data_IF_442093463059
#
_entry.id   IF_442093463059
#
_cell.length_a   1.000
_cell.length_b   1.000
_cell.length_c   1.000
_cell.angle_alpha   90.00
_cell.angle_beta   90.00
_cell.angle_gamma   90.00
#
_symmetry.space_group_name_H-M   'P 1'
#
loop_
_entity.id
_entity.type
_entity.pdbx_description
1 polymer ?
#
# COMPACT_ATOMS: atom_id res chain seq x y z
N UNK A 1 -7.35 12.89 -3.22
CA UNK A 1 -8.27 11.47 -3.80
C UNK A 1 -8.09 10.86 -5.20
N UNK A 2 -7.48 11.47 -5.96
CA UNK A 2 -6.96 11.24 -7.11
C UNK A 2 -6.05 9.84 -7.43
N UNK A 3 -5.11 9.63 -6.02
CA UNK A 3 -4.63 8.91 -6.01
C UNK A 3 -4.96 7.39 -5.31
N UNK A 4 -6.40 7.33 -4.90
CA UNK A 4 -6.88 6.08 -4.76
C UNK A 4 -7.67 5.48 -6.23
N UNK A 5 -7.81 5.82 -7.06
CA UNK A 5 -8.78 6.00 -8.37
C UNK A 5 -8.17 4.55 -9.07
N UNK A 6 -6.41 4.68 -8.73
CA UNK A 6 -5.86 3.70 -9.78
C UNK A 6 -5.99 2.10 -9.30
N UNK A 7 -6.68 2.17 -8.07
CA UNK A 7 -7.34 0.58 -7.32
C UNK A 7 -8.91 0.37 -7.85
N UNK A 8 -9.51 1.59 -8.46
CA UNK A 8 -10.74 1.19 -8.56
C UNK A 8 -10.88 0.37 -10.39
N UNK A 9 -11.86 -0.08 -10.53
CA UNK A 9 -12.55 -0.78 -11.79
C UNK A 9 -12.85 0.29 -12.50
N UNK A 10 -12.75 -0.48 -13.86
CA UNK A 10 -13.50 0.52 -14.77
C UNK A 10 -15.10 0.78 -14.79
N UNK A 11 -15.30 -0.28 -14.39
CA UNK A 11 -17.15 -0.10 -14.12
C UNK A 11 -17.23 0.71 -12.38
N UNK A 12 -17.00 0.75 -11.98
CA UNK A 12 -17.26 1.84 -10.46
C UNK A 12 -16.51 2.93 -10.58
N UNK A 13 -15.43 3.42 -11.67
CA UNK A 13 -14.81 4.68 -12.43
C UNK A 13 -15.94 5.41 -13.06
N UNK A 14 -16.72 4.40 -13.75
CA UNK A 14 -17.73 5.21 -14.54
C UNK A 14 -18.62 6.22 -13.37
N UNK A 15 -19.28 5.64 -12.04
CA UNK A 15 -19.78 6.08 -11.40
C UNK A 15 -19.17 7.26 -10.53
N UNK A 16 -18.57 7.59 -10.49
CA UNK A 16 -16.87 8.93 -9.90
C UNK A 16 -17.00 10.15 -10.76
N UNK A 17 -17.72 10.54 -11.78
CA UNK A 17 -18.01 11.78 -12.71
C UNK A 17 -16.78 11.83 -13.31
N UNK A 18 -16.40 13.25 -13.06
CA UNK A 18 -15.37 13.88 -13.77
C UNK A 18 -13.83 12.94 -14.05
N UNK A 19 -13.85 12.15 -12.23
CA UNK A 19 -12.63 12.23 -11.43
C UNK A 19 -12.27 10.70 -12.21
N UNK A 20 -13.58 9.87 -12.01
CA UNK A 20 -13.94 8.57 -13.42
C UNK A 20 -13.19 8.78 -14.50
N UNK A 21 -13.90 9.65 -15.06
CA UNK A 21 -12.98 9.70 -16.72
C UNK A 21 -12.40 10.06 -17.08
N UNK A 22 -11.56 10.90 -16.19
CA UNK A 22 -9.91 10.96 -15.73
C UNK A 22 -9.05 9.48 -16.03
N UNK A 23 -9.43 8.84 -14.97
CA UNK A 23 -8.67 7.61 -15.25
C UNK A 23 -9.13 6.68 -16.40
N UNK A 24 -10.52 6.74 -16.80
CA UNK A 24 -10.60 5.91 -17.91
C UNK A 24 -9.86 6.23 -19.35
N UNK A 25 -9.49 7.80 -19.20
CA UNK A 25 -8.79 8.28 -20.23
C UNK A 25 -7.45 8.64 -20.02
N UNK A 26 -6.97 7.45 -19.02
CA UNK A 26 -5.15 7.61 -18.67
C UNK A 26 -4.35 9.35 -18.59
N UNK A 27 -5.49 10.32 -18.22
CA UNK A 27 -4.80 11.29 -18.04
C UNK A 27 -4.08 11.29 -16.55
N UNK A 28 -3.20 12.58 -16.64
CA UNK A 28 -1.89 12.30 -15.23
C UNK A 28 -2.77 12.63 -13.79
N UNK A 29 -2.87 12.70 -13.01
CA UNK A 29 -3.34 13.46 -11.85
C UNK A 29 -2.40 14.24 -11.76
N UNK A 30 -2.86 15.26 -10.30
CA UNK A 30 -2.03 16.56 -10.12
C UNK A 30 -1.04 16.45 -9.53
N UNK A 31 0.04 17.46 -10.03
CA UNK A 31 1.15 17.15 -9.39
C UNK A 31 1.51 16.57 -7.66
N UNK A 32 0.25 17.16 -6.81
CA UNK A 32 0.32 16.50 -5.66
C UNK A 32 0.11 15.22 -5.04
N UNK A 33 -0.97 14.86 -6.49
CA UNK A 33 -1.19 13.62 -6.44
C UNK A 33 -0.33 12.54 -6.65
N UNK A 34 0.59 12.88 -7.65
CA UNK A 34 1.75 11.77 -8.22
C UNK A 34 3.06 12.14 -6.89
N UNK A 35 3.04 13.25 -6.37
CA UNK A 35 3.70 13.50 -5.01
C UNK A 35 3.21 12.78 -4.04
N UNK A 36 2.20 12.52 -3.44
CA UNK A 36 1.48 11.50 -2.14
C UNK A 36 2.09 10.18 -2.75
N UNK A 37 1.58 9.68 -3.91
CA UNK A 37 2.09 8.40 -4.38
C UNK A 37 3.44 8.03 -4.26
N UNK A 38 4.01 8.83 -4.49
CA UNK A 38 6.07 8.62 -4.59
C UNK A 38 6.29 8.61 -3.21
N UNK A 39 6.53 9.84 -2.54
CA UNK A 39 5.75 9.74 -0.94
C UNK A 39 5.77 7.95 -0.09
N UNK A 40 4.38 8.08 -0.60
CA UNK A 40 3.77 6.82 0.26
C UNK A 40 4.36 5.63 -0.30
N UNK A 41 5.19 5.06 -1.60
CA UNK A 41 5.77 4.28 -2.11
C UNK A 41 7.21 4.40 -1.00
N UNK A 42 8.24 5.46 -1.29
CA UNK A 42 9.04 5.32 -0.39
C UNK A 42 9.31 5.01 1.05
N UNK A 43 8.37 5.91 1.58
CA UNK A 43 7.87 5.17 3.14
C UNK A 43 7.41 4.40 3.31
N UNK A 44 7.14 3.44 2.54
CA UNK A 44 6.73 1.99 2.83
C UNK A 44 7.54 0.97 2.53
N UNK A 45 8.21 1.18 1.32
CA UNK A 45 9.47 0.52 1.07
C UNK A 45 11.00 0.86 2.71
N UNK A 46 10.78 1.65 2.61
CA UNK A 46 12.09 1.93 3.65
C UNK A 46 11.43 1.43 5.25
N UNK A 47 9.87 1.46 5.28
CA UNK A 47 9.46 0.51 6.50
C UNK A 47 9.73 -0.39 6.60
N UNK A 48 9.43 -1.41 5.75
CA UNK A 48 9.57 -2.88 5.53
C UNK A 48 10.61 -3.08 5.66
N UNK A 49 12.18 -2.55 5.14
CA UNK A 49 13.30 -2.79 5.45
C UNK A 49 13.83 -2.92 7.06
N UNK A 50 12.84 -1.38 7.81
CA UNK A 50 13.42 -1.66 9.17
C UNK A 50 12.75 -2.59 9.81
N UNK A 51 11.07 -3.12 9.52
CA UNK A 51 10.67 -3.92 10.38
C UNK A 51 11.15 -5.43 9.47
N UNK A 52 11.57 -5.63 8.48
CA UNK A 52 12.28 -6.54 8.34
C UNK A 52 13.08 -7.42 8.83
N UNK A 53 14.39 -6.25 8.76
CA UNK A 53 15.41 -6.25 9.80
C UNK A 53 15.23 -6.56 10.99
N UNK A 54 14.36 -5.51 11.81
CA UNK A 54 13.79 -5.93 13.36
C UNK A 54 13.23 -7.09 14.00
N UNK A 55 12.31 -7.50 12.60
CA UNK A 55 11.67 -8.81 12.88
C UNK A 55 12.37 -10.30 12.84
N UNK A 56 13.55 -10.33 12.36
CA UNK A 56 14.93 -10.80 12.08
C UNK A 56 14.08 -11.97 10.68
N UNK A 57 13.57 -11.33 9.64
CA UNK A 57 12.83 -11.74 8.58
C UNK A 57 13.71 -11.68 7.28
N UNK A 58 14.66 -10.40 7.58
CA UNK A 58 16.18 -10.47 6.63
C UNK A 58 16.60 -10.02 7.47
N UNK A 59 17.87 -10.73 6.77
CA UNK A 59 19.72 -10.34 7.66
C UNK A 59 20.08 -8.78 7.18
N UNK A 60 21.02 -8.42 7.50
CA UNK A 60 21.85 -7.10 6.62
C UNK A 60 22.64 -7.61 6.16
N UNK A 61 23.29 -8.52 5.85
CA UNK A 61 24.10 -9.72 4.75
C UNK A 61 23.08 -9.76 3.58
N UNK A 62 21.64 -10.30 3.77
CA UNK A 62 20.88 -10.31 2.26
C UNK A 62 20.27 -8.94 1.96
N UNK A 63 20.57 -8.11 2.77
CA UNK A 63 20.06 -6.80 2.45
C UNK A 63 21.29 -6.16 1.17
N UNK A 64 22.06 -6.34 1.86
CA UNK A 64 23.53 -5.99 1.32
C UNK A 64 23.67 -6.37 -0.46
N UNK A 65 22.64 -7.27 -0.88
CA UNK A 65 22.81 -7.57 -2.20
C UNK A 65 21.50 -6.57 -3.10
N UNK A 66 21.40 -6.09 -2.21
CA UNK A 66 20.56 -4.47 -2.91
C UNK A 66 21.65 -3.44 -2.38
N UNK A 67 21.76 -3.34 -4.11
CA UNK A 67 22.77 -1.88 -4.30
C UNK A 67 22.62 -1.13 -3.46
N UNK A 68 21.20 -0.20 -3.49
CA UNK A 68 21.07 0.80 -2.73
C UNK A 68 21.00 1.14 -1.09
N UNK A 69 21.04 -0.37 -0.72
CA UNK A 69 21.26 -0.64 0.85
C UNK A 69 22.55 -0.78 0.65
N UNK A 70 23.28 -1.41 0.40
CA UNK A 70 24.83 -1.67 0.75
C UNK A 70 25.83 -0.41 0.94
N UNK A 71 25.85 0.53 -0.53
CA UNK A 71 26.25 1.54 -0.49
C UNK A 71 26.60 2.60 0.51
N UNK A 72 25.21 2.39 0.87
CA UNK A 72 24.63 3.15 2.31
C UNK A 72 25.50 2.85 3.73
N UNK A 73 25.34 1.11 3.63
CA UNK A 73 25.47 0.50 4.59
C UNK A 73 26.87 1.02 4.89
N UNK A 74 27.98 0.61 3.72
CA UNK A 74 29.20 0.66 3.72
C UNK A 74 29.82 1.83 4.63
N UNK A 75 28.99 3.37 3.61
CA UNK A 75 29.11 4.80 4.16
C UNK A 75 28.96 4.86 5.70
N UNK A 76 28.21 4.24 5.94
CA UNK A 76 27.63 4.43 7.60
C UNK A 76 28.87 3.42 8.37
N UNK A 77 29.17 2.42 7.78
CA UNK A 77 30.58 1.16 8.71
C UNK A 77 31.62 2.13 9.14
N UNK A 78 31.65 2.63 7.40
CA UNK A 78 33.00 3.55 7.53
C UNK A 78 33.22 4.84 8.36
N UNK A 79 31.92 5.42 8.47
CA UNK A 79 32.15 6.50 9.28
C UNK A 79 31.87 6.26 11.03
N UNK A 80 31.45 5.46 10.89
CA UNK A 80 30.72 4.68 12.14
C UNK A 80 30.82 3.66 12.70
N UNK A 81 32.11 2.81 12.98
CA UNK A 81 32.45 1.59 13.10
C UNK A 81 32.73 1.10 14.42
N UNK A 82 32.20 2.09 15.60
CA UNK A 82 32.13 1.47 16.99
C UNK A 82 29.97 1.53 17.10
N UNK A 83 29.08 1.83 16.21
CA UNK A 83 27.75 1.99 16.16
C UNK A 83 27.26 0.54 15.82
N UNK A 84 26.31 0.58 17.19
CA UNK A 84 25.65 -1.04 17.28
C UNK A 84 24.66 -1.05 16.16
N UNK A 85 24.38 -2.72 15.77
CA UNK A 85 23.55 -2.85 14.30
C UNK A 85 22.36 -2.10 14.18
N UNK A 86 21.68 -1.71 15.18
CA UNK A 86 20.22 -0.81 15.48
C UNK A 86 20.46 0.68 15.09
N UNK A 87 21.46 1.10 15.51
CA UNK A 87 21.74 2.71 14.87
C UNK A 87 22.58 2.74 13.59
N UNK A 88 23.38 1.78 13.47
CA UNK A 88 23.46 1.59 12.08
C UNK A 88 22.78 1.82 10.88
N UNK A 89 21.21 0.19 11.10
CA UNK A 89 20.62 0.36 9.98
C UNK A 89 19.53 1.86 10.24
N UNK A 90 19.41 2.66 11.45
CA UNK A 90 18.46 3.52 11.12
C UNK A 90 19.07 4.83 10.31
N UNK A 91 20.23 4.93 10.90
CA UNK A 91 21.38 5.53 10.24
C UNK A 91 21.46 5.16 8.67
N UNK A 92 21.56 3.98 8.08
CA UNK A 92 21.80 3.68 6.73
C UNK A 92 20.51 4.03 6.28
N UNK A 93 18.94 3.24 6.71
CA UNK A 93 17.81 3.69 6.01
C UNK A 93 17.16 5.36 5.48
N UNK A 94 17.78 5.99 7.25
CA UNK A 94 18.05 7.41 6.77
C UNK A 94 18.69 8.13 5.24
N UNK A 95 19.56 7.38 5.10
CA UNK A 95 20.48 8.08 4.01
C UNK A 95 19.72 7.52 2.75
N UNK A 96 19.71 6.41 2.78
CA UNK A 96 18.70 5.89 1.94
C UNK A 96 17.69 6.86 1.08
N UNK A 97 16.46 6.99 2.39
CA UNK A 97 15.50 7.97 2.32
C UNK A 97 16.12 9.42 1.10
N UNK A 98 17.20 9.79 2.33
CA UNK A 98 17.85 11.41 1.46
C UNK A 98 18.52 10.70 0.26
N UNK A 99 19.05 10.07 -0.23
CA UNK A 99 19.35 9.98 -1.79
C UNK A 99 18.38 9.54 -2.35
N UNK A 100 17.33 9.01 -2.28
CA UNK A 100 15.85 8.88 -3.22
C UNK A 100 14.86 10.23 -3.09
N UNK A 101 14.82 11.07 -1.94
CA UNK A 101 14.01 11.95 -1.82
C UNK A 101 14.63 12.85 -2.78
N UNK A 102 16.05 13.08 -2.76
CA UNK A 102 16.80 14.16 -2.92
C UNK A 102 16.57 13.84 -4.69
N UNK A 103 16.94 12.50 -5.39
CA UNK A 103 16.74 12.31 -6.58
C UNK A 103 15.09 12.97 -7.11
N UNK A 104 14.31 12.37 -6.01
CA UNK A 104 12.77 13.24 -6.49
C UNK A 104 12.69 14.38 -7.01
N UNK A 105 13.23 15.15 -6.10
CA UNK A 105 13.09 16.50 -5.95
C UNK A 105 13.70 17.25 -7.34
N UNK A 106 14.93 16.26 -7.45
CA UNK A 106 15.70 17.06 -8.82
C UNK A 106 15.28 16.59 -10.13
N UNK A 107 14.50 15.35 -10.30
CA UNK A 107 14.25 14.71 -10.99
C UNK A 107 12.69 15.48 -11.56
N UNK A 108 12.00 15.86 -10.75
CA UNK A 108 10.90 16.31 -10.89
C UNK A 108 11.30 17.95 -11.41
N UNK A 109 11.91 19.01 -10.65
CA UNK A 109 12.19 19.87 -11.10
C UNK A 109 12.54 19.77 -12.70
N UNK A 110 13.27 18.84 -13.19
CA UNK A 110 13.84 18.68 -14.25
C UNK A 110 12.85 18.73 -15.48
N UNK A 111 12.10 17.64 -14.94
CA UNK A 111 10.60 17.37 -15.73
C UNK A 111 9.54 18.66 -15.98
N UNK A 112 9.18 19.46 -14.43
CA UNK A 112 8.37 20.19 -14.81
C UNK A 112 9.07 21.24 -15.75
N UNK A 113 10.33 21.67 -15.23
CA UNK A 113 11.48 23.23 -15.71
C UNK A 113 10.79 22.64 -17.75
N UNK A 114 11.25 21.31 -18.21
CA UNK A 114 10.94 21.07 -19.64
C UNK A 114 9.50 21.15 -20.20
N UNK A 115 8.80 20.72 -19.43
CA UNK A 115 7.19 20.54 -19.67
C UNK A 115 6.98 21.69 -19.58
N UNK A 116 6.80 22.76 -18.97
CA UNK A 116 6.59 24.42 -18.39
C UNK A 116 4.82 24.01 -18.27
N UNK A 117 4.55 23.30 -17.63
CA UNK A 117 2.87 23.45 -17.66
C UNK A 117 2.41 24.63 -17.34
N UNK A 118 1.45 25.48 -17.59
CA UNK A 118 0.73 26.78 -17.26
C UNK A 118 -0.43 26.39 -16.67
N UNK A 119 -1.23 24.95 -16.67
CA UNK A 119 -2.37 25.37 -16.13
C UNK A 119 -1.98 23.08 -15.71
N UNK A 120 -3.68 22.99 -14.78
CA UNK A 120 -3.92 21.63 -14.12
C UNK A 120 -3.91 20.78 -15.70
N UNK A 121 -4.71 21.12 -16.32
CA UNK A 121 -5.20 20.47 -17.80
C UNK A 121 -3.33 19.87 -18.75
N UNK A 122 -2.69 20.83 -18.46
CA UNK A 122 -1.43 20.98 -19.41
C UNK A 122 -0.66 19.58 -18.81
N UNK A 123 -0.84 19.63 -17.39
CA UNK A 123 -0.14 18.74 -16.21
C UNK A 123 -1.05 17.53 -16.76
N UNK A 124 -2.09 17.25 -16.87
CA UNK A 124 -3.50 16.26 -16.96
C UNK A 124 -3.18 15.21 -18.50
N UNK A 125 -2.81 16.70 -19.43
CA UNK A 125 -2.21 16.09 -20.85
C UNK A 125 -0.98 15.90 -21.01
N UNK A 126 0.07 15.33 -19.93
CA UNK A 126 1.62 15.29 -20.24
C UNK A 126 1.36 13.62 -20.54
N UNK A 127 2.56 13.17 -21.48
CA UNK A 127 2.36 12.01 -21.65
C UNK A 127 3.05 11.18 -20.41
N UNK A 128 3.54 11.16 -19.61
CA UNK A 128 3.90 10.70 -18.33
C UNK A 128 4.06 11.67 -17.07
N UNK A 129 4.38 10.88 -15.83
CA UNK A 129 4.28 11.60 -14.49
C UNK A 129 5.67 12.70 -14.38
N UNK A 130 5.38 13.83 -14.03
CA UNK A 130 6.06 14.83 -14.19
C UNK A 130 6.87 15.18 -12.58
N UNK A 131 6.54 14.08 -12.07
CA UNK A 131 6.93 14.05 -10.23
C UNK A 131 7.21 12.67 -10.84
N UNK A 132 8.36 11.95 -10.11
CA UNK A 132 9.77 10.54 -10.63
C UNK A 132 11.22 10.87 -10.24
N UNK A 133 11.37 9.49 -10.10
CA UNK A 133 12.66 9.21 -10.18
C UNK A 133 13.19 9.41 -11.51
N UNK A 134 14.39 9.85 -11.48
CA UNK A 134 15.80 9.50 -12.30
C UNK A 134 15.60 7.92 -12.80
N UNK A 135 16.55 7.44 -14.05
CA UNK A 135 16.46 6.15 -14.24
C UNK A 135 17.47 5.43 -13.67
N UNK A 136 18.22 5.71 -13.31
CA UNK A 136 19.26 5.22 -12.56
C UNK A 136 19.22 5.05 -10.83
N UNK A 137 18.46 6.18 -10.41
CA UNK A 137 17.68 5.40 -8.84
C UNK A 137 16.47 4.74 -8.89
N UNK A 138 15.32 5.24 -10.11
CA UNK A 138 14.28 4.00 -10.54
C UNK A 138 15.05 2.28 -10.44
N UNK A 139 15.47 2.08 -11.18
CA UNK A 139 16.78 1.07 -10.78
C UNK A 139 16.90 0.30 -9.54
N UNK A 140 17.16 1.01 -9.20
CA UNK A 140 18.02 0.81 -7.67
C UNK A 140 16.62 0.64 -6.86
N UNK A 141 15.90 1.20 -6.52
CA UNK A 141 14.22 1.45 -5.87
C UNK A 141 13.47 -0.18 -6.56
N UNK A 142 13.69 -0.13 -7.82
CA UNK A 142 13.01 -1.65 -8.55
C UNK A 142 13.72 -2.96 -7.59
N UNK A 143 14.73 -2.72 -7.74
CA UNK A 143 15.61 -3.75 -7.17
C UNK A 143 15.59 -3.97 -5.42
N UNK A 144 15.47 -2.89 -4.98
CA UNK A 144 15.27 -2.88 -3.39
C UNK A 144 13.65 -3.39 -3.06
N UNK A 145 12.62 -3.03 -3.82
CA UNK A 145 11.00 -3.63 -3.97
C UNK A 145 11.19 -5.28 -4.65
N UNK A 146 12.22 -5.71 -5.67
CA UNK A 146 11.91 -6.80 -6.07
C UNK A 146 12.58 -7.55 -4.79
N UNK A 147 13.91 -7.44 -3.86
CA UNK A 147 14.19 -7.99 -2.82
C UNK A 147 13.49 -8.32 -2.06
N UNK A 148 12.75 -7.24 -1.37
CA UNK A 148 11.34 -6.95 -0.18
C UNK A 148 10.68 -8.01 -0.52
N UNK A 149 9.98 -8.15 -2.16
CA UNK A 149 9.29 -8.68 -2.01
C UNK A 149 9.46 -10.42 -2.21
N UNK A 150 10.85 -10.87 -2.38
CA UNK A 150 11.55 -12.19 -2.80
C UNK A 150 11.25 -12.67 -1.26
N UNK A 151 12.10 -12.02 -0.14
CA UNK A 151 12.67 -12.24 1.20
C UNK A 151 11.57 -11.50 2.18
N UNK A 152 10.65 -10.70 2.25
CA UNK A 152 9.77 -10.25 3.18
C UNK A 152 8.25 -10.90 2.91
N UNK A 153 7.71 -10.09 2.28
CA UNK A 153 6.07 -10.62 1.26
C UNK A 153 6.14 -12.00 1.32
N UNK A 154 7.12 -13.12 0.36
CA UNK A 154 6.90 -14.13 0.43
C UNK A 154 7.71 -15.20 1.34
N UNK A 155 7.98 -14.64 2.59
CA UNK A 155 8.56 -15.46 3.57
C UNK A 155 7.53 -16.30 4.12
N UNK A 156 7.73 -17.52 5.17
CA UNK A 156 6.99 -18.88 5.02
C UNK A 156 6.03 -17.72 6.16
N UNK A 157 6.78 -17.26 7.24
CA UNK A 157 5.59 -17.14 7.97
C UNK A 157 4.30 -15.49 7.79
N UNK A 158 5.02 -14.81 7.16
CA UNK A 158 4.35 -14.14 6.28
C UNK A 158 2.90 -14.31 5.60
N UNK A 159 3.44 -15.57 4.91
CA UNK A 159 2.28 -16.43 4.26
C UNK A 159 1.38 -17.12 5.04
N UNK A 160 1.90 -17.85 5.92
CA UNK A 160 1.47 -18.14 6.87
C UNK A 160 0.18 -17.33 7.65
N UNK A 161 0.20 -16.24 8.21
CA UNK A 161 -0.15 -15.24 8.89
C UNK A 161 -1.21 -15.21 7.57
N UNK A 162 -1.04 -14.19 6.31
CA UNK A 162 -1.75 -13.94 5.06
C UNK A 162 -2.83 -15.62 5.19
N UNK A 163 -2.49 -16.42 4.65
CA UNK A 163 -3.56 -17.73 5.01
C UNK A 163 -4.69 -17.53 5.78
N UNK A 164 -4.07 -17.42 7.22
CA UNK A 164 -4.94 -17.42 8.58
C UNK A 164 -6.04 -16.06 8.12
N UNK A 165 -5.34 -14.98 8.05
CA UNK A 165 -6.02 -13.70 8.09
C UNK A 165 -7.04 -13.90 6.61
N UNK A 166 -6.78 -14.24 5.46
CA UNK A 166 -7.82 -14.80 4.06
C UNK A 166 -8.71 -15.47 4.85
N UNK A 167 -8.41 -16.75 5.73
CA UNK A 167 -9.45 -17.76 6.01
C UNK A 167 -10.22 -16.98 7.16
N UNK A 168 -10.43 -16.39 8.10
CA UNK A 168 -10.69 -15.36 8.81
C UNK A 168 -12.11 -14.75 8.20
N UNK A 169 -10.94 -13.84 7.13
CA UNK A 169 -11.93 -12.64 6.29
C UNK A 169 -13.38 -13.48 5.52
N UNK A 170 -12.93 -14.52 4.83
CA UNK A 170 -13.77 -15.73 4.05
C UNK A 170 -15.00 -16.13 4.86
N UNK A 171 -14.07 -16.74 6.17
CA UNK A 171 -15.46 -17.21 7.16
C UNK A 171 -16.63 -15.92 7.80
N UNK A 172 -15.97 -14.79 8.18
CA UNK A 172 -17.23 -13.52 8.42
C UNK A 172 -17.48 -13.28 6.94
N UNK A 173 -17.07 -13.16 6.07
CA UNK A 173 -17.82 -12.95 5.40
C UNK A 173 -19.00 -13.72 4.84
N UNK A 174 -18.86 -15.16 4.52
CA UNK A 174 -19.73 -16.12 4.68
C UNK A 174 -21.14 -15.79 5.31
N UNK A 175 -20.34 -16.27 6.74
CA UNK A 175 -21.72 -15.86 7.49
C UNK A 175 -22.55 -15.05 7.86
N UNK A 176 -21.56 -14.11 7.18
CA UNK A 176 -23.12 -12.60 7.52
C UNK A 176 -23.42 -12.66 5.58
N UNK A 177 -22.77 -12.81 4.90
CA UNK A 177 -23.80 -13.17 3.73
C UNK A 177 -24.73 -14.23 3.54
N UNK A 178 -24.61 -15.29 4.65
CA UNK A 178 -25.57 -15.97 4.73
C UNK A 178 -27.03 -16.04 5.57
N UNK A 179 -26.46 -15.23 6.69
CA UNK A 179 -27.24 -14.87 7.63
C UNK A 179 -27.07 -13.07 7.91
N UNK A 180 -27.95 -12.29 7.54
CA UNK A 180 -27.64 -11.22 7.80
C UNK A 180 -28.30 -10.60 9.10
N UNK A 181 -29.19 -11.41 9.87
CA UNK A 181 -29.30 -11.10 11.01
C UNK A 181 -28.30 -11.15 11.95
N UNK A 182 -26.77 -11.52 11.94
CA UNK A 182 -25.83 -11.65 12.39
C UNK A 182 -24.33 -10.21 12.45
N UNK A 183 -25.04 -9.42 11.58
CA UNK A 183 -24.67 -7.58 11.28
C UNK A 183 -24.84 -7.20 12.61
N UNK A 184 -24.52 -5.76 12.96
CA UNK A 184 -25.33 -5.18 13.66
C UNK A 184 -26.04 -5.01 12.88
N UNK A 185 -27.07 -3.73 14.06
CA UNK A 185 -28.67 -2.94 12.71
C UNK A 185 -28.95 -2.47 12.18
N UNK A 186 -27.39 -1.52 12.24
CA UNK A 186 -27.32 -0.50 10.95
C UNK A 186 -26.67 -0.92 9.81
N UNK A 187 -26.15 -2.08 9.50
CA UNK A 187 -25.67 -2.58 8.50
C UNK A 187 -26.75 -3.42 7.98
N UNK A 188 -27.64 -4.48 8.84
CA UNK A 188 -29.00 -4.85 8.15
C UNK A 188 -29.45 -4.27 7.83
N UNK A 189 -30.07 -3.09 8.55
CA UNK A 189 -31.24 -2.17 8.13
C UNK A 189 -30.39 -1.48 6.65
N UNK A 190 -29.51 -1.40 6.66
CA UNK A 190 -28.88 -0.68 4.98
C UNK A 190 -29.17 -1.85 3.84
N UNK A 191 -28.89 -3.40 4.19
CA UNK A 191 -29.06 -4.31 2.81
C UNK A 191 -30.61 -4.52 2.92
N UNK A 192 -31.48 -4.19 3.25
CA UNK A 192 -32.75 -4.17 3.32
C UNK A 192 -33.55 -3.24 2.75
N UNK A 193 -32.61 -1.89 2.53
CA UNK A 193 -33.03 -0.88 1.12
C UNK A 193 -32.75 -0.92 -0.08
N UNK A 194 -32.56 -1.82 -0.59
CA UNK A 194 -32.60 -2.06 -2.29
C UNK A 194 -33.51 -2.56 -2.59
N UNK A 195 -33.83 -2.10 -4.05
CA UNK A 195 -35.23 -2.71 -4.63
C UNK A 195 -34.54 -4.64 -5.27
N UNK A 196 -35.82 -5.36 -5.72
CA UNK A 196 -35.35 -7.07 -5.80
C UNK A 196 -34.03 -7.05 -7.23
N UNK A 197 -34.00 -6.03 -8.05
CA UNK A 197 -33.10 -6.09 -9.34
C UNK A 197 -31.65 -6.49 -8.59
N UNK A 198 -30.92 -5.76 -7.23
CA UNK A 198 -29.33 -5.75 -6.94
C UNK A 198 -29.91 -6.13 -5.79
N UNK A 199 -30.80 -6.52 -5.02
CA UNK A 199 -30.43 -6.82 -3.96
C UNK A 199 -29.10 -8.03 -2.80
N UNK A 200 -28.72 -9.06 -4.02
CA UNK A 200 -27.51 -9.54 -3.53
C UNK A 200 -26.55 -9.24 -3.62
N UNK A 201 -26.03 -8.50 -4.62
CA UNK A 201 -25.14 -7.23 -5.16
C UNK A 201 -24.71 -6.20 -3.89
N UNK A 202 -25.87 -5.77 -3.52
CA UNK A 202 -26.22 -4.76 -2.04
C UNK A 202 -25.56 -5.46 -1.09
N UNK A 203 -26.41 -6.65 -0.80
CA UNK A 203 -26.05 -7.37 0.27
C UNK A 203 -24.77 -7.87 0.80
N UNK A 204 -23.83 -7.94 -0.59
CA UNK A 204 -22.19 -8.19 -0.96
C UNK A 204 -21.58 -6.77 -0.51
N UNK A 205 -22.04 -5.89 -0.93
CA UNK A 205 -21.67 -4.52 -0.24
C UNK A 205 -21.44 -4.26 1.00
N UNK A 206 -22.73 -4.28 1.75
CA UNK A 206 -22.99 -4.13 2.82
C UNK A 206 -22.37 -4.92 4.20
N UNK A 207 -21.70 -6.26 3.38
CA UNK A 207 -20.86 -6.87 4.23
C UNK A 207 -19.55 -6.82 4.01
N UNK A 208 -18.80 -6.54 2.75
CA UNK A 208 -17.77 -6.49 2.39
C UNK A 208 -17.33 -4.74 3.32
N UNK A 209 -18.39 -3.97 3.22
CA UNK A 209 -18.25 -2.48 3.95
C UNK A 209 -18.28 -2.88 5.30
N UNK A 210 -18.97 -3.63 5.83
CA UNK A 210 -18.74 -3.79 7.43
C UNK A 210 -17.26 -4.70 7.73
N UNK A 211 -16.84 -5.44 6.92
CA UNK A 211 -15.87 -6.10 7.40
C UNK A 211 -14.92 -5.61 7.39
N UNK A 212 -14.69 -4.19 5.90
CA UNK A 212 -13.49 -3.26 5.74
C UNK A 212 -13.10 -2.32 6.78
N UNK A 213 -14.54 -2.06 7.52
CA UNK A 213 -14.11 -1.25 8.77
C UNK A 213 -13.93 -1.48 10.17
N UNK A 214 -13.54 -2.86 10.09
CA UNK A 214 -13.00 -3.79 10.85
C UNK A 214 -11.39 -3.42 11.53
N UNK A 215 -11.20 -3.48 12.76
CA UNK A 215 -9.32 -4.03 13.09
C UNK A 215 -9.19 -5.09 12.73
N UNK A 216 -8.12 -5.68 12.31
CA UNK A 216 -7.69 -7.24 12.93
C UNK A 216 -7.52 -7.37 14.10
N UNK A 217 -7.81 -6.98 15.52
CA UNK A 217 -7.95 -7.64 16.24
C UNK A 217 -9.35 -7.74 16.67
N UNK A 218 -10.69 -6.69 16.18
CA UNK A 218 -12.07 -6.92 16.37
C UNK A 218 -12.31 -7.96 15.39
N UNK A 219 -11.91 -8.11 14.22
CA UNK A 219 -12.37 -9.52 12.85
C UNK A 219 -11.60 -10.59 13.83
N UNK A 220 -10.87 -10.97 14.55
CA UNK A 220 -10.32 -11.95 15.22
C UNK A 220 -11.29 -12.26 16.21
N UNK A 221 -11.42 -11.43 17.12
CA UNK A 221 -12.35 -11.45 17.85
C UNK A 221 -14.55 -12.07 17.61
N UNK A 222 -14.91 -11.16 16.81
CA UNK A 222 -15.74 -11.44 15.90
C UNK A 222 -15.70 -13.21 15.42
N UNK A 223 -14.67 -13.36 15.01
CA UNK A 223 -14.74 -14.90 14.51
C UNK A 223 -14.26 -15.76 15.49
N UNK A 224 -13.87 -15.41 16.36
CA UNK A 224 -13.77 -16.30 17.42
C UNK A 224 -15.32 -16.28 18.50
N UNK A 225 -15.89 -15.59 18.42
CA UNK A 225 -17.25 -15.55 19.30
C UNK A 225 -18.24 -16.57 18.00
N UNK A 226 -18.57 -15.83 17.04
CA UNK A 226 -18.98 -16.80 15.62
C UNK A 226 -18.60 -18.24 15.72
N UNK A 227 -17.26 -18.95 15.91
CA UNK A 227 -16.87 -20.29 14.80
C UNK A 227 -16.52 -20.75 16.20
N UNK A 228 -16.22 -19.98 17.24
CA UNK A 228 -15.58 -21.30 18.78
C UNK A 228 -16.36 -21.16 19.59
N UNK A 229 -16.78 -22.65 19.92
CA UNK A 229 -18.36 -22.68 20.75
C UNK A 229 -17.56 -22.54 22.53
N UNK A 230 -16.47 -22.74 22.77
CA UNK A 230 -16.18 -22.10 23.83
C UNK A 230 -15.34 -20.57 24.34
N UNK A 231 -15.99 -19.69 23.03
CA UNK A 231 -16.01 -17.94 23.72
C UNK A 231 -17.10 -17.68 24.00
N UNK A 232 -17.75 -17.48 24.52
CA UNK A 232 -19.03 -17.29 25.01
C UNK A 232 -19.61 -15.71 24.00
N UNK A 233 -20.80 -15.70 23.88
CA UNK A 233 -21.43 -14.38 23.30
C UNK A 233 -20.86 -12.99 23.91
#
# INVERSE_FOLDING_TARGET
>A
REGIIKHCSARNARELGELGLRFLERRQPSLEAQIANLADEIAYNNHDVDDGLRSGLITIDALRDVELFREHNDTVRSLYPQLQDRRQIHETVRRMIAEVVTDVISESRRRIEKAEPGTIDDIRANDGPLVDFSEPVRARHLALKAFLRQQLYQHNEVLQMTAKARGIIQSLFNAFFTDIGLLPREYMQRSLQAGDADAEQQRARVVADYIAGMTDRYAISVHARLFDPHVSA
#
